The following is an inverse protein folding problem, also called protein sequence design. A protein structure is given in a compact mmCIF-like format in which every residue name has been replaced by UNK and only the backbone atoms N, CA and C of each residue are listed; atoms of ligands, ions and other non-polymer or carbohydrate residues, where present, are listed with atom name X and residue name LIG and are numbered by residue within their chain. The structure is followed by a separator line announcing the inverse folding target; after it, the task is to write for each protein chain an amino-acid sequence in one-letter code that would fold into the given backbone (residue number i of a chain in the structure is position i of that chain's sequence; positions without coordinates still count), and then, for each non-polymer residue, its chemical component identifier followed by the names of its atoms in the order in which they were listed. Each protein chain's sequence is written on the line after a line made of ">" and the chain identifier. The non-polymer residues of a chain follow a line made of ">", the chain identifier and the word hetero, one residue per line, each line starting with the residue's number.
data_IF_442757736992
#
_entry.id   IF_442757736992
#
_cell.length_a   1.000
_cell.length_b   1.000
_cell.length_c   1.000
_cell.angle_alpha   90.00
_cell.angle_beta   90.00
_cell.angle_gamma   90.00
#
_symmetry.space_group_name_H-M   'P 1'
#
loop_
_entity.id
_entity.type
_entity.pdbx_description
1 polymer ?
#
# COMPACT_ATOMS: atom_id res chain seq x y z
N UNK A 1 10.49 -1.36 28.72
CA UNK A 1 10.16 -0.19 27.79
C UNK A 1 10.95 0.06 27.16
N UNK A 2 9.62 0.40 25.61
CA UNK A 2 9.80 0.35 24.10
C UNK A 2 10.22 1.80 24.23
N UNK A 3 11.04 2.02 23.25
CA UNK A 3 11.61 3.57 22.72
C UNK A 3 10.86 3.57 20.95
N UNK A 4 10.28 4.64 21.02
CA UNK A 4 9.88 4.91 19.13
C UNK A 4 11.14 5.07 18.40
N UNK A 5 10.77 3.81 17.41
CA UNK A 5 12.00 3.55 16.81
C UNK A 5 12.06 4.95 15.63
N UNK A 6 11.73 5.57 15.17
CA UNK A 6 11.55 6.60 14.37
C UNK A 6 11.96 8.25 15.04
N UNK A 7 11.62 8.32 16.41
CA UNK A 7 11.69 9.72 17.08
C UNK A 7 12.83 9.27 17.98
N UNK A 8 13.53 7.90 18.26
CA UNK A 8 14.19 7.43 19.44
C UNK A 8 14.27 8.13 20.96
N UNK A 9 13.66 9.21 21.42
CA UNK A 9 13.56 9.90 22.63
C UNK A 9 12.20 9.78 23.33
N UNK A 10 11.07 9.10 22.78
CA UNK A 10 10.09 8.52 23.42
C UNK A 10 9.42 7.60 23.55
N UNK A 11 9.05 7.65 24.72
CA UNK A 11 9.08 6.26 25.11
C UNK A 11 7.22 5.45 24.72
N UNK A 12 6.86 4.26 24.13
CA UNK A 12 6.11 3.97 23.67
C UNK A 12 4.97 4.20 24.92
N UNK A 13 3.52 3.87 24.90
CA UNK A 13 2.57 3.69 25.91
C UNK A 13 1.54 2.77 25.24
N UNK A 14 1.34 1.54 26.31
CA UNK A 14 0.14 0.98 26.22
C UNK A 14 -0.92 1.42 25.42
N UNK A 15 -1.04 0.67 24.04
CA UNK A 15 -2.74 1.20 23.26
C UNK A 15 -3.06 0.31 22.50
N UNK A 16 -4.20 0.71 21.80
CA UNK A 16 -5.06 -0.12 20.90
C UNK A 16 -5.56 -0.04 19.69
N UNK A 17 -4.94 -0.41 19.13
CA UNK A 17 -4.96 -0.09 17.47
C UNK A 17 -6.89 -0.40 16.94
N UNK A 18 -6.95 -1.45 17.20
CA UNK A 18 -8.80 -2.39 16.83
C UNK A 18 -9.05 -3.31 18.27
N UNK A 19 -10.23 -3.57 18.15
CA UNK A 19 -11.20 -4.10 19.19
C UNK A 19 -10.34 -5.35 19.57
N UNK A 20 -9.64 -6.12 20.63
CA UNK A 20 -8.74 -6.92 20.67
C UNK A 20 -7.33 -6.49 20.57
N UNK A 21 -6.97 -5.57 19.34
CA UNK A 21 -4.90 -5.63 19.09
C UNK A 21 -4.46 -4.95 20.10
N UNK A 22 -4.00 -5.74 21.29
CA UNK A 22 -3.50 -4.59 22.16
C UNK A 22 -1.79 -4.31 21.67
N UNK A 23 -1.05 -2.81 21.64
CA UNK A 23 0.18 -2.40 20.59
C UNK A 23 0.17 -1.19 21.86
N UNK A 24 1.81 -0.91 21.39
CA UNK A 24 2.46 0.05 22.04
C UNK A 24 2.63 1.38 21.16
N UNK A 25 1.70 2.55 21.51
CA UNK A 25 2.01 3.98 20.57
C UNK A 25 2.75 4.46 21.18
N UNK A 26 3.05 5.33 19.97
CA UNK A 26 3.91 6.78 20.41
C UNK A 26 3.17 8.20 20.49
N UNK A 27 2.99 8.68 21.48
CA UNK A 27 2.13 9.51 21.63
C UNK A 27 2.34 11.03 20.56
N UNK A 28 3.44 10.87 20.35
CA UNK A 28 4.31 12.06 19.37
C UNK A 28 3.73 11.70 18.04
N UNK A 29 4.23 10.70 17.53
CA UNK A 29 4.30 10.65 16.02
C UNK A 29 3.22 9.78 15.50
N UNK A 30 2.21 9.03 16.48
CA UNK A 30 1.13 8.58 16.43
C UNK A 30 1.63 6.75 15.69
N UNK A 31 2.63 6.88 15.85
CA UNK A 31 3.12 5.64 15.10
C UNK A 31 3.21 4.54 16.01
N UNK A 32 2.83 3.12 15.56
CA UNK A 32 2.58 1.94 17.02
C UNK A 32 3.31 0.72 16.50
N UNK A 33 3.67 0.14 17.29
CA UNK A 33 4.79 -0.89 17.43
C UNK A 33 3.57 -1.87 17.98
N UNK A 34 3.01 -3.06 16.86
CA UNK A 34 2.65 -4.05 16.96
C UNK A 34 2.99 -5.70 17.39
N UNK A 35 3.17 -5.85 18.65
CA UNK A 35 4.01 -7.45 19.02
C UNK A 35 3.47 -8.53 18.31
N UNK A 36 4.30 -8.94 17.58
CA UNK A 36 4.12 -10.54 17.02
C UNK A 36 3.18 -11.49 17.23
N UNK A 37 2.97 -11.50 18.49
CA UNK A 37 1.86 -12.54 19.33
C UNK A 37 0.62 -12.01 19.05
N UNK A 38 0.76 -10.98 19.21
CA UNK A 38 -0.77 -9.67 19.23
C UNK A 38 -1.51 -9.99 18.53
N UNK A 39 -0.67 -9.49 17.00
CA UNK A 39 -1.02 -9.65 15.90
C UNK A 39 -2.06 -10.92 15.55
N UNK A 40 -0.99 -12.00 15.61
CA UNK A 40 -1.31 -13.57 15.37
C UNK A 40 -2.71 -14.15 16.42
N UNK A 41 -2.59 -13.46 17.15
CA UNK A 41 -3.78 -13.82 18.25
C UNK A 41 -5.11 -12.73 17.61
N UNK A 42 -5.01 -11.50 17.09
CA UNK A 42 -5.99 -11.30 17.30
C UNK A 42 -6.39 -11.75 15.32
N UNK A 43 -5.28 -11.49 14.74
CA UNK A 43 -5.66 -12.31 13.33
C UNK A 43 -6.32 -13.18 13.07
N UNK A 44 -5.91 -14.37 13.90
CA UNK A 44 -6.87 -15.74 13.98
C UNK A 44 -8.59 -15.58 14.45
N UNK A 45 -8.74 -14.60 15.16
CA UNK A 45 -10.32 -13.94 15.33
C UNK A 45 -10.88 -13.36 14.25
N UNK A 46 -9.91 -12.80 13.69
CA UNK A 46 -10.57 -12.22 12.23
C UNK A 46 -10.72 -12.80 10.99
N UNK A 47 -9.93 -13.78 10.42
CA UNK A 47 -10.01 -14.18 9.39
C UNK A 47 -10.09 -15.65 9.87
N UNK A 48 -11.11 -15.83 8.53
CA UNK A 48 -11.34 -17.63 8.07
C UNK A 48 -10.36 -17.80 7.40
N UNK A 49 -9.22 -18.75 7.64
CA UNK A 49 -8.41 -19.01 6.93
C UNK A 49 -8.85 -20.04 5.60
N UNK A 50 -9.81 -19.92 5.19
CA UNK A 50 -10.31 -20.77 4.11
C UNK A 50 -11.18 -19.38 2.96
N UNK A 51 -10.86 -17.90 4.02
CA UNK A 51 -11.41 -16.81 2.71
C UNK A 51 -10.36 -16.67 1.96
N UNK A 52 -10.48 -16.20 0.50
CA UNK A 52 -9.42 -15.75 -0.27
C UNK A 52 -9.15 -14.45 0.13
N UNK A 53 -8.14 -13.71 -0.10
CA UNK A 53 -7.92 -12.20 0.01
C UNK A 53 -8.01 -11.70 -0.57
N UNK A 54 -8.94 -10.56 -0.01
CA UNK A 54 -9.88 -9.82 -0.74
C UNK A 54 -9.21 -8.48 -0.80
N UNK A 55 -8.65 -7.51 -1.66
CA UNK A 55 -8.26 -6.41 -1.30
C UNK A 55 -9.68 -5.37 -1.99
N UNK A 56 -10.84 -5.20 -0.76
CA UNK A 56 -12.04 -4.40 -1.35
C UNK A 56 -11.64 -3.29 -2.60
N UNK A 57 -10.98 -2.00 -2.37
CA UNK A 57 -10.21 -0.82 -2.96
C UNK A 57 -8.62 -1.27 -3.09
N UNK A 58 -8.21 -1.21 -4.96
CA UNK A 58 -6.90 -1.10 -5.07
C UNK A 58 -6.83 0.09 -4.63
N UNK A 59 -5.73 0.21 -4.15
CA UNK A 59 -4.60 1.27 -2.92
C UNK A 59 -4.64 2.92 -4.14
N UNK A 60 -4.30 2.36 -5.28
CA UNK A 60 -4.41 3.93 -6.60
C UNK A 60 -5.79 3.80 -6.26
N UNK A 61 -6.58 3.66 -6.00
CA UNK A 61 -8.42 4.04 -6.06
C UNK A 61 -9.10 4.31 -5.04
N UNK A 62 -7.79 4.64 -3.96
CA UNK A 62 -8.66 5.21 -2.55
C UNK A 62 -8.53 6.63 -2.57
N UNK A 63 -9.70 6.99 -2.07
CA UNK A 63 -9.30 8.31 -1.90
C UNK A 63 -9.58 8.91 -0.37
N UNK A 64 -8.22 9.40 0.07
CA UNK A 64 -7.91 9.57 1.39
C UNK A 64 -7.21 10.85 1.44
N UNK A 65 -7.54 12.09 2.81
CA UNK A 65 -6.98 12.90 2.96
C UNK A 65 -5.31 12.48 3.83
N UNK A 66 -5.17 11.31 4.20
CA UNK A 66 -4.19 10.48 4.39
C UNK A 66 -2.84 11.10 4.14
N UNK A 67 -1.51 11.53 4.74
CA UNK A 67 0.24 11.70 4.16
C UNK A 67 0.77 10.90 5.22
N UNK A 68 1.67 10.60 4.12
CA UNK A 68 2.53 9.61 5.18
C UNK A 68 3.37 10.52 6.13
N UNK A 69 3.67 9.61 7.39
CA UNK A 69 4.51 10.07 8.42
C UNK A 69 6.07 11.05 7.60
N UNK A 70 6.34 11.92 8.41
CA UNK A 70 7.84 12.59 7.86
C UNK A 70 8.94 11.67 8.12
N UNK A 71 8.61 10.98 8.79
CA UNK A 71 10.28 9.73 8.61
C UNK A 71 9.86 8.72 8.28
N UNK A 72 8.74 8.33 7.45
CA UNK A 72 8.25 7.63 6.55
C UNK A 72 9.23 6.74 5.58
N UNK A 73 10.26 7.74 5.63
CA UNK A 73 10.97 7.27 4.23
C UNK A 73 12.78 6.48 5.41
N UNK A 74 12.49 6.15 6.62
CA UNK A 74 13.34 5.52 6.99
C UNK A 74 13.07 4.36 8.06
N UNK A 75 13.47 3.37 7.57
CA UNK A 75 13.10 1.97 7.82
C UNK A 75 13.50 1.75 9.72
N UNK A 76 12.50 1.76 10.16
CA UNK A 76 13.08 1.61 11.86
C UNK A 76 13.74 0.22 11.84
N UNK A 77 14.03 -0.01 13.50
CA UNK A 77 14.67 -0.86 14.04
C UNK A 77 13.44 -2.38 15.12
N UNK A 78 13.46 -3.06 15.00
CA UNK A 78 12.45 -3.57 15.81
C UNK A 78 12.92 -3.40 16.98
N UNK A 79 11.68 -3.28 17.70
CA UNK A 79 12.15 -2.75 19.41
C UNK A 79 12.33 -4.84 19.89
N UNK A 80 12.10 -5.63 19.39
CA UNK A 80 12.15 -6.94 20.27
C UNK A 80 13.71 -7.58 20.34
N UNK A 81 14.21 -7.45 18.68
CA UNK A 81 15.56 -7.89 18.36
C UNK A 81 16.63 -7.18 17.19
N UNK A 82 16.18 -5.97 17.79
CA UNK A 82 16.64 -4.57 16.79
C UNK A 82 17.46 -5.07 15.59
N UNK A 83 16.76 -5.83 14.56
CA UNK A 83 16.77 -5.77 13.41
C UNK A 83 16.22 -4.75 12.18
N UNK A 84 16.64 -4.62 11.13
CA UNK A 84 15.79 -3.91 10.34
C UNK A 84 14.72 -4.48 9.91
N UNK A 85 13.43 -3.44 10.16
CA UNK A 85 12.44 -3.77 9.36
C UNK A 85 12.19 -3.69 7.92
N UNK A 86 11.77 -4.95 7.08
CA UNK A 86 11.75 -4.81 5.73
C UNK A 86 10.30 -4.25 5.86
N UNK A 87 10.20 -3.77 4.41
CA UNK A 87 9.37 -2.62 4.17
C UNK A 87 8.68 -2.98 2.75
N UNK A 88 7.19 -2.79 3.51
CA UNK A 88 6.28 -3.44 2.17
C UNK A 88 5.22 -1.84 2.00
N UNK A 89 5.87 -1.75 0.69
CA UNK A 89 5.34 -0.50 0.13
C UNK A 89 4.12 -0.45 -0.23
N UNK A 90 3.11 0.40 -0.16
CA UNK A 90 1.56 0.72 0.04
C UNK A 90 1.44 2.30 -1.70
N UNK A 91 0.62 2.30 -2.49
CA UNK A 91 0.63 3.30 -3.17
C UNK A 91 -0.34 3.91 -3.43
N UNK A 92 -0.96 4.84 -2.89
CA UNK A 92 -2.21 5.74 -2.79
C UNK A 92 -1.78 6.97 -3.83
N UNK A 93 -2.83 7.38 -4.37
CA UNK A 93 -2.88 8.43 -5.28
C UNK A 93 -2.26 9.72 -5.16
N UNK A 94 -1.96 10.34 -4.04
CA UNK A 94 -1.63 11.02 -3.34
C UNK A 94 0.32 10.98 -3.08
N UNK A 95 0.60 9.83 -2.70
CA UNK A 95 1.93 9.47 -2.31
C UNK A 95 1.89 7.77 -1.27
N UNK A 96 3.13 7.32 -1.45
CA UNK A 96 3.31 5.97 -0.83
C UNK A 96 3.40 5.79 0.35
N UNK A 97 3.42 4.92 1.55
CA UNK A 97 4.28 4.62 2.52
C UNK A 97 4.42 3.39 2.80
N UNK A 98 4.99 2.86 4.18
CA UNK A 98 5.78 1.68 4.23
C UNK A 98 5.72 1.35 5.42
N UNK A 99 4.55 0.26 5.27
CA UNK A 99 3.93 -0.64 6.40
C UNK A 99 5.48 -1.41 6.61
N UNK A 100 6.04 -1.71 8.15
CA UNK A 100 7.30 -2.23 8.43
C UNK A 100 7.15 -3.41 9.25
N UNK A 101 7.86 -4.77 8.66
CA UNK A 101 7.74 -6.07 9.55
C UNK A 101 9.33 -6.54 9.95
N UNK A 102 9.03 -7.11 11.22
CA UNK A 102 10.70 -7.55 11.36
C UNK A 102 10.37 -9.05 10.65
N UNK A 103 11.96 -9.47 10.00
CA UNK A 103 12.06 -10.82 9.12
C UNK A 103 12.20 -12.19 10.55
N UNK A 104 12.53 -11.41 11.17
CA UNK A 104 12.64 -12.24 12.40
C UNK A 104 11.72 -12.68 13.39
N UNK A 105 11.43 -11.67 14.62
CA UNK A 105 9.96 -12.29 14.84
C UNK A 105 8.65 -11.86 14.51
N UNK A 106 8.65 -10.88 13.52
CA UNK A 106 7.53 -10.47 12.65
C UNK A 106 7.02 -9.24 13.40
N UNK A 107 6.87 -8.93 14.49
CA UNK A 107 6.47 -7.79 14.87
C UNK A 107 6.83 -6.83 13.92
N UNK A 108 5.60 -6.33 13.84
CA UNK A 108 5.25 -4.72 13.12
C UNK A 108 4.93 -2.98 13.50
N UNK A 109 5.62 -2.64 12.48
CA UNK A 109 5.41 -0.81 12.90
C UNK A 109 4.96 -0.82 11.87
N UNK A 110 3.44 0.43 12.05
CA UNK A 110 3.19 1.27 11.46
C UNK A 110 3.18 2.83 11.51
N UNK A 111 3.42 3.47 11.25
CA UNK A 111 3.79 4.87 11.44
C UNK A 111 2.48 5.44 11.43
N UNK A 112 1.84 6.45 11.44
CA UNK A 112 0.42 7.08 12.46
C UNK A 112 -0.57 7.18 11.33
N UNK A 113 -1.53 6.82 11.55
CA UNK A 113 -2.80 6.86 10.20
C UNK A 113 -2.22 5.77 9.55
N UNK A 114 -1.30 4.79 9.27
CA UNK A 114 -1.36 3.84 8.25
C UNK A 114 -1.96 2.40 8.65
N UNK A 115 -2.17 2.25 9.62
CA UNK A 115 -3.50 1.19 10.36
C UNK A 115 -4.45 1.78 9.89
N UNK A 116 -5.59 2.83 9.83
CA UNK A 116 -6.50 2.95 9.38
C UNK A 116 -6.80 2.84 7.48
N UNK A 117 -5.69 3.10 7.24
CA UNK A 117 -5.37 3.14 5.80
C UNK A 117 -5.55 1.29 5.01
N UNK A 118 -4.75 0.86 6.29
CA UNK A 118 -4.41 -0.91 5.92
C UNK A 118 -6.19 -1.29 6.30
N UNK A 119 -6.94 -0.81 6.98
CA UNK A 119 -8.37 -0.83 7.72
C UNK A 119 -9.64 -0.66 6.11
N UNK A 120 -9.05 0.75 5.85
CA UNK A 120 -9.83 0.68 4.13
C UNK A 120 -9.73 -0.15 2.67
N UNK A 121 -8.30 -0.75 3.07
CA UNK A 121 -8.16 -1.76 1.94
C UNK A 121 -8.28 -3.15 2.09
N UNK A 122 -9.11 -3.20 3.48
CA UNK A 122 -9.22 -4.67 3.80
C UNK A 122 -8.06 -5.83 4.23
N UNK A 123 -6.63 -4.75 4.15
CA UNK A 123 -5.05 -5.59 4.42
C UNK A 123 -4.81 -5.81 5.93
N UNK A 124 -5.78 -5.04 6.79
CA UNK A 124 -4.51 -5.36 8.36
C UNK A 124 -4.96 -6.48 8.86
N UNK A 125 -5.73 -7.52 8.34
CA UNK A 125 -5.45 -8.46 8.67
C UNK A 125 -4.58 -9.84 8.01
N UNK A 126 -4.26 -9.29 6.91
CA UNK A 126 -3.01 -9.81 5.99
C UNK A 126 -1.64 -9.03 5.56
N UNK A 127 -1.47 -8.43 6.83
CA UNK A 127 -0.23 -7.85 6.57
C UNK A 127 0.77 -8.29 5.61
N UNK A 128 1.14 -10.17 5.81
CA UNK A 128 2.00 -10.81 5.48
C UNK A 128 2.23 -10.68 3.91
N UNK A 129 0.50 -10.35 3.21
CA UNK A 129 0.35 -10.59 1.62
C UNK A 129 1.00 -9.17 1.22
N UNK A 130 1.26 -8.11 1.92
CA UNK A 130 1.82 -6.97 1.46
C UNK A 130 3.65 -7.60 1.45
N UNK A 131 3.76 -8.24 1.54
CA UNK A 131 5.52 -8.77 1.67
C UNK A 131 5.84 -9.91 0.62
N UNK A 132 4.70 -10.32 0.05
CA UNK A 132 4.43 -11.40 -0.87
C UNK A 132 4.88 -10.75 -2.32
N UNK A 133 5.53 -12.17 -3.13
CA UNK A 133 5.95 -11.43 -4.70
C UNK A 133 4.63 -11.11 -5.22
N UNK A 134 3.75 -12.28 -5.00
CA UNK A 134 2.14 -11.39 -5.79
C UNK A 134 1.56 -10.19 -5.48
N UNK A 135 1.46 -9.55 -4.13
CA UNK A 135 1.34 -8.51 -3.98
C UNK A 135 2.64 -7.20 -4.62
N UNK A 136 4.00 -7.54 -4.64
CA UNK A 136 4.91 -6.50 -5.38
C UNK A 136 4.38 -6.75 -6.79
N UNK A 137 3.99 -7.95 -7.17
CA UNK A 137 3.86 -7.77 -8.73
C UNK A 137 2.25 -7.07 -9.22
N UNK A 138 1.55 -7.34 -8.12
CA UNK A 138 0.05 -6.73 -8.99
C UNK A 138 0.52 -4.67 -8.55
N UNK A 139 1.43 -4.72 -7.55
CA UNK A 139 1.45 -3.10 -7.35
C UNK A 139 2.49 -2.55 -8.79
N UNK A 140 3.46 -3.38 -9.22
CA UNK A 140 4.25 -3.22 -9.96
C UNK A 140 3.32 -2.56 -11.34
N UNK A 141 2.45 -3.81 -11.68
CA UNK A 141 1.17 -3.25 -12.99
C UNK A 141 0.32 -2.73 -12.61
N UNK A 142 -0.36 -1.95 -11.69
CA UNK A 142 -0.90 -1.05 -11.37
C UNK A 142 0.09 0.16 -11.45
N UNK A 143 1.29 0.59 -10.83
CA UNK A 143 2.18 1.69 -11.17
C UNK A 143 2.90 1.26 -12.43
N UNK A 144 2.68 0.66 -13.06
CA UNK A 144 3.07 0.50 -14.80
C UNK A 144 2.04 1.51 -15.47
N UNK A 145 0.75 0.43 -15.38
CA UNK A 145 -0.29 1.57 -15.83
C UNK A 145 -0.48 3.01 -15.45
N UNK A 146 -0.46 3.52 -14.40
CA UNK A 146 -0.85 4.85 -13.73
C UNK A 146 0.62 5.73 -14.38
N UNK A 147 1.81 4.92 -14.68
CA UNK A 147 2.71 5.60 -14.76
C UNK A 147 2.23 5.66 -16.72
N UNK A 148 2.23 4.97 -17.60
CA UNK A 148 1.64 5.15 -19.01
C UNK A 148 0.50 5.90 -19.10
N UNK A 149 -0.50 6.22 -18.10
CA UNK A 149 -1.42 6.93 -17.85
C UNK A 149 -0.94 8.59 -17.80
N UNK A 150 -0.28 8.82 -16.85
CA UNK A 150 0.10 10.26 -16.74
C UNK A 150 1.15 10.59 -17.38
N UNK A 151 1.69 9.69 -18.57
CA UNK A 151 3.00 10.06 -19.11
C UNK A 151 2.37 10.46 -20.65
N UNK A 152 0.84 9.49 -20.86
CA UNK A 152 0.16 10.01 -22.14
C UNK A 152 -0.07 11.34 -21.91
N UNK A 153 -0.72 11.44 -21.02
CA UNK A 153 -1.16 13.00 -20.50
C UNK A 153 -0.38 13.99 -20.36
N UNK A 154 0.84 13.99 -19.92
CA UNK A 154 1.93 14.69 -20.01
C UNK A 154 2.28 15.42 -21.64
N UNK A 155 2.44 14.00 -22.17
CA UNK A 155 2.96 14.14 -23.73
C UNK A 155 1.87 14.38 -24.98
N UNK A 156 0.49 13.94 -24.39
CA UNK A 156 -0.63 14.79 -25.08
C UNK A 156 -1.39 15.74 -24.81
N UNK A 157 -1.17 16.37 -23.73
CA UNK A 157 -2.25 17.07 -22.93
C UNK A 157 -3.75 16.60 -22.61
N UNK A 158 -4.49 17.06 -21.25
CA UNK A 158 -5.15 16.41 -20.74
C UNK A 158 -6.03 16.07 -22.27
N UNK A 159 -7.19 16.95 -22.53
CA UNK A 159 -7.75 16.46 -23.86
C UNK A 159 -8.03 15.57 -24.72
N UNK A 160 -6.52 15.40 -25.83
CA UNK A 160 -5.90 14.70 -26.26
C UNK A 160 -5.67 12.90 -25.72
N UNK A 161 -5.39 12.91 -24.43
CA UNK A 161 -4.75 11.59 -23.80
C UNK A 161 -6.52 10.90 -23.42
N UNK A 162 -7.37 12.07 -22.71
CA UNK A 162 -8.69 11.47 -22.67
C UNK A 162 -9.23 10.81 -23.91
N UNK A 163 -9.18 11.28 -24.71
CA UNK A 163 -9.54 10.84 -26.28
C UNK A 163 -9.71 9.45 -26.67
N UNK A 164 -8.00 9.14 -25.90
CA UNK A 164 -6.98 8.27 -26.66
C UNK A 164 -7.58 6.74 -25.72
N UNK A 165 -7.51 7.65 -24.31
CA UNK A 165 -7.93 6.33 -23.26
C UNK A 165 -9.52 5.78 -23.98
N UNK A 166 -10.38 6.79 -23.80
CA UNK A 166 -11.75 6.33 -24.35
C UNK A 166 -11.71 5.56 -25.49
N UNK A 167 -11.19 5.84 -26.89
CA UNK A 167 -10.36 5.13 -27.89
C UNK A 167 -10.10 3.76 -27.72
N UNK A 168 -8.76 3.63 -26.77
CA UNK A 168 -8.27 2.55 -26.28
C UNK A 168 -9.35 1.34 -25.62
N UNK A 169 -10.23 1.98 -24.52
CA UNK A 169 -11.08 1.25 -24.25
C UNK A 169 -12.34 0.68 -24.78
N UNK A 170 -12.52 1.37 -26.02
CA UNK A 170 -13.73 0.74 -27.45
C UNK A 170 -13.43 -0.44 -27.95
N UNK A 171 -11.69 0.23 -28.26
CA UNK A 171 -10.77 -1.05 -29.14
C UNK A 171 -10.70 -2.39 -28.46
N UNK A 172 -10.36 -2.06 -27.41
CA UNK A 172 -10.19 -3.66 -26.37
C UNK A 172 -11.52 -4.30 -26.30
N UNK A 173 -12.55 -4.02 -26.06
CA UNK A 173 -13.73 -4.46 -26.28
C UNK A 173 -14.56 -4.96 -27.45
N UNK A 174 -13.71 -4.07 -28.93
CA UNK A 174 -14.27 -4.86 -30.11
C UNK A 174 -13.54 -6.02 -30.47
N UNK A 175 -14.60 -7.23 -31.42
CA UNK A 175 -13.63 -8.12 -31.57
C UNK A 175 -12.24 -7.80 -33.11
N UNK A 176 -12.44 -6.80 -33.65
CA UNK A 176 -11.42 -6.03 -34.69
C UNK A 176 -10.78 -4.89 -34.41
N UNK A 177 -10.43 -5.35 -32.67
CA UNK A 177 -9.38 -3.98 -31.84
C UNK A 177 -8.19 -3.54 -32.60
N UNK A 178 -7.89 -4.45 -32.95
CA UNK A 178 -6.29 -4.45 -33.69
C UNK A 178 -5.94 -3.95 -35.39
N UNK A 179 -7.49 -4.08 -35.39
CA UNK A 179 -7.74 -3.57 -36.84
C UNK A 179 -7.55 -1.94 -36.73
N UNK A 180 -8.63 -1.39 -36.09
CA UNK A 180 -8.58 0.04 -35.71
C UNK A 180 -7.07 0.78 -34.91
N UNK A 181 -6.79 -0.03 -34.21
CA UNK A 181 -5.07 0.29 -33.98
C UNK A 181 -4.31 0.48 -34.86
N UNK A 182 -4.13 -0.78 -35.78
CA UNK A 182 -3.59 -0.77 -36.87
C UNK A 182 -3.91 0.66 -37.84
N UNK A 183 -4.83 1.12 -38.17
CA UNK A 183 -5.01 2.44 -39.05
C UNK A 183 -4.83 3.57 -38.18
N UNK A 184 -4.90 3.64 -36.82
CA UNK A 184 -4.13 4.66 -36.27
C UNK A 184 -3.03 5.25 -36.58
N UNK A 185 -2.13 4.22 -36.30
CA UNK A 185 -0.56 3.74 -36.52
C UNK A 185 -0.30 4.72 -37.99
N UNK A 186 -1.25 3.91 -39.00
CA UNK A 186 -0.84 3.89 -40.54
C UNK A 186 -0.96 5.62 -41.22
N UNK A 187 -1.70 6.43 -39.75
CA UNK A 187 -2.27 7.44 -40.18
C UNK A 187 -1.38 8.70 -39.70
N UNK A 188 -0.81 8.16 -38.26
CA UNK A 188 0.41 9.29 -37.43
C UNK A 188 1.62 8.79 -38.16
N UNK A 189 2.07 8.20 -38.94
CA UNK A 189 3.54 7.60 -39.03
C UNK A 189 3.17 8.56 -40.76
N UNK A 190 2.54 9.31 -41.21
CA UNK A 190 2.45 9.93 -42.24
C UNK A 190 2.47 11.67 -42.22
#
# INVERSE_FOLDING_TARGET
>A
MYQCPKEGDIDLQDSQLSPGLAVHGCPSCGGSWIPSEHYADWQRQQNDPEEPIRVAVLPLSLSTSFQPAALDNRAALCLDCRSYLVRGRITLPQGSFYVERCPNCNGIWCDGGEWEILQQLELQTHIDYIFSADWQAQVRELEHTEREKLATIDKLGPDVAQRVFELADLLEQHPNGDFGVAYLMRRVDQ
#
